data_IF_265358088457
#
_entry.id   IF_265358088457
#
_cell.length_a   1.000
_cell.length_b   1.000
_cell.length_c   1.000
_cell.angle_alpha   90.00
_cell.angle_beta   90.00
_cell.angle_gamma   90.00
#
_symmetry.space_group_name_H-M   'P 1'
#
loop_
_entity.id
_entity.type
_entity.pdbx_description
1 polymer ?
#
# COMPACT_ATOMS: atom_id res chain seq x y z
N UNK A 1 -3.61 -10.51 -20.98
CA UNK A 1 -3.32 -10.86 -19.33
C UNK A 1 -2.23 -11.92 -19.53
N UNK A 2 -1.49 -11.28 -18.18
CA UNK A 2 -0.37 -11.87 -18.28
C UNK A 2 -0.36 -13.07 -17.17
N UNK A 3 0.25 -14.32 -16.99
CA UNK A 3 0.77 -15.38 -16.80
C UNK A 3 1.38 -15.68 -15.73
N UNK A 4 1.22 -16.46 -14.87
CA UNK A 4 2.61 -16.87 -14.09
C UNK A 4 2.20 -18.46 -13.56
N UNK A 5 4.02 -19.21 -13.58
CA UNK A 5 3.40 -20.18 -12.60
C UNK A 5 4.57 -20.28 -11.66
N UNK A 6 3.96 -21.20 -10.47
CA UNK A 6 4.53 -21.64 -9.42
C UNK A 6 5.84 -22.67 -9.55
N UNK A 7 6.60 -22.96 -9.05
CA UNK A 7 7.14 -24.05 -8.56
C UNK A 7 6.84 -25.68 -8.57
N UNK A 8 5.56 -25.73 -8.37
CA UNK A 8 4.82 -26.46 -8.96
C UNK A 8 3.97 -26.82 -9.82
N UNK A 9 4.01 -26.31 -10.84
CA UNK A 9 3.66 -25.68 -12.57
C UNK A 9 2.42 -25.66 -12.38
N UNK A 10 1.69 -24.98 -10.87
CA UNK A 10 0.16 -24.31 -11.13
C UNK A 10 0.25 -23.29 -11.80
N UNK A 11 -0.29 -23.21 -12.40
CA UNK A 11 -0.63 -22.05 -13.66
C UNK A 11 -1.59 -20.93 -13.41
N UNK A 12 -1.37 -19.56 -12.77
CA UNK A 12 -2.40 -18.43 -12.13
C UNK A 12 -2.35 -17.47 -13.49
N UNK A 13 -3.48 -17.33 -13.84
CA UNK A 13 -3.71 -15.85 -14.49
C UNK A 13 -4.10 -15.16 -13.75
N UNK A 14 -3.78 -13.57 -14.02
CA UNK A 14 -4.00 -12.26 -13.87
C UNK A 14 -5.36 -12.11 -13.75
N UNK A 15 -5.79 -11.34 -12.40
CA UNK A 15 -7.24 -10.86 -12.46
C UNK A 15 -7.15 -9.38 -12.93
N UNK A 16 -8.18 -9.69 -13.71
CA UNK A 16 -8.01 -8.23 -14.86
C UNK A 16 -8.43 -7.15 -13.91
N UNK A 17 -7.15 -6.03 -13.99
CA UNK A 17 -7.82 -4.78 -13.29
C UNK A 17 -9.43 -4.19 -13.02
N UNK A 18 -9.87 -4.50 -14.13
CA UNK A 18 -11.66 -4.29 -14.36
C UNK A 18 -12.65 -5.10 -13.63
N UNK A 19 -11.77 -5.91 -13.13
CA UNK A 19 -12.68 -7.60 -12.33
C UNK A 19 -13.13 -6.47 -11.02
N UNK A 20 -12.36 -5.62 -10.51
CA UNK A 20 -12.61 -4.26 -9.97
C UNK A 20 -13.19 -3.42 -10.11
N UNK A 21 -14.82 -3.51 -9.63
CA UNK A 21 -15.82 -2.73 -9.90
C UNK A 21 -15.84 -1.22 -8.97
N UNK A 22 -15.84 -1.46 -7.98
CA UNK A 22 -15.40 -0.32 -6.96
C UNK A 22 -13.60 -0.58 -6.51
N UNK A 23 -13.48 1.00 -5.75
CA UNK A 23 -12.40 0.93 -4.87
C UNK A 23 -12.35 0.18 -3.87
N UNK A 24 -13.35 -0.32 -3.02
CA UNK A 24 -13.47 -0.68 -1.72
C UNK A 24 -13.27 -1.98 -1.84
N UNK A 25 -13.58 -2.86 -2.79
CA UNK A 25 -13.48 -4.09 -3.08
C UNK A 25 -11.91 -4.29 -3.55
N UNK A 26 -11.13 -3.74 -3.83
CA UNK A 26 -9.83 -3.55 -3.90
C UNK A 26 -8.79 -2.99 -2.79
N UNK A 27 -9.18 -2.16 -1.92
CA UNK A 27 -9.34 -1.85 -0.57
C UNK A 27 -9.14 -2.98 0.43
N UNK A 28 -10.71 -3.70 0.52
CA UNK A 28 -10.87 -4.71 1.21
C UNK A 28 -9.48 -5.81 1.28
N UNK A 29 -9.08 -6.40 -0.25
CA UNK A 29 -8.15 -7.35 -0.60
C UNK A 29 -7.12 -7.02 0.12
N UNK A 30 -6.75 -5.59 -0.17
CA UNK A 30 -5.74 -4.89 0.49
C UNK A 30 -5.53 -5.50 1.80
N UNK A 31 -6.17 -4.73 2.69
CA UNK A 31 -6.26 -4.72 3.98
C UNK A 31 -6.37 -6.01 4.56
N UNK A 32 -6.83 -7.34 3.95
CA UNK A 32 -6.87 -8.68 4.58
C UNK A 32 -5.74 -9.53 4.20
N UNK A 33 -5.01 -9.15 3.67
CA UNK A 33 -3.60 -9.64 3.00
C UNK A 33 -2.50 -8.37 3.30
N UNK A 34 -2.57 -6.94 4.19
CA UNK A 34 -1.38 -6.19 4.09
C UNK A 34 -0.35 -6.68 4.52
N UNK A 35 -0.60 -7.71 5.99
CA UNK A 35 0.45 -8.02 7.02
C UNK A 35 1.00 -9.59 6.32
N UNK A 36 0.70 -9.93 5.30
CA UNK A 36 1.59 -11.01 4.22
C UNK A 36 2.14 -9.98 3.69
N UNK A 37 1.78 -8.75 3.08
CA UNK A 37 2.33 -8.21 1.85
C UNK A 37 3.47 -7.40 2.55
N UNK A 38 3.22 -6.59 3.72
CA UNK A 38 4.22 -6.05 4.31
C UNK A 38 4.21 -6.45 5.70
N UNK A 39 5.17 -7.32 5.78
CA UNK A 39 5.01 -8.42 7.35
C UNK A 39 5.40 -8.12 8.27
N UNK A 40 6.54 -6.56 8.28
CA UNK A 40 6.79 -5.53 9.33
C UNK A 40 6.16 -4.86 9.60
N UNK A 41 4.83 -4.63 9.16
CA UNK A 41 3.81 -3.39 9.58
C UNK A 41 2.50 -3.73 9.32
N UNK A 42 1.79 -2.92 10.27
CA UNK A 42 0.39 -3.26 11.08
C UNK A 42 -0.48 -2.11 10.21
N UNK A 43 -1.50 -2.47 9.42
CA UNK A 43 -2.06 -1.53 8.82
C UNK A 43 -3.24 -1.48 9.14
N UNK A 44 -4.50 -0.99 8.95
CA UNK A 44 -5.77 -0.45 9.32
C UNK A 44 -6.70 0.69 8.45
N UNK A 45 -8.18 0.53 8.18
CA UNK A 45 -8.29 1.38 7.59
C UNK A 45 -8.28 2.90 8.30
N UNK A 46 -7.88 4.02 7.36
CA UNK A 46 -8.03 5.21 8.11
C UNK A 46 -9.25 6.45 7.44
N UNK A 47 -10.28 6.01 7.80
CA UNK A 47 -11.36 6.94 7.71
C UNK A 47 -11.40 8.32 8.66
N UNK A 48 -10.97 9.04 8.56
CA UNK A 48 -10.59 10.21 9.67
C UNK A 48 -9.95 11.30 8.39
N UNK A 49 -11.10 12.42 8.46
CA UNK A 49 -10.79 13.39 7.60
C UNK A 49 -9.07 14.09 7.67
N UNK A 50 -8.25 14.40 6.89
CA UNK A 50 -7.52 15.14 7.34
C UNK A 50 -7.49 16.80 6.37
N UNK A 51 -7.19 17.70 7.11
CA UNK A 51 -7.33 19.28 7.05
C UNK A 51 -6.02 19.44 6.32
N UNK A 52 -5.64 20.21 4.79
CA UNK A 52 -4.62 21.34 4.72
C UNK A 52 -5.38 22.58 4.77
N UNK A 53 -5.37 23.45 5.83
CA UNK A 53 -5.38 24.59 6.28
C UNK A 53 -5.00 25.58 5.44
N UNK A 54 -3.95 25.68 4.39
CA UNK A 54 -3.21 27.08 3.56
C UNK A 54 -4.45 26.71 2.36
N UNK A 55 -5.10 25.18 1.84
CA UNK A 55 -5.59 25.52 1.17
C UNK A 55 -7.49 25.26 1.56
N UNK A 56 -7.89 25.28 2.42
CA UNK A 56 -8.81 25.15 2.92
C UNK A 56 -9.56 23.25 2.12
N UNK A 57 -8.87 22.38 1.90
CA UNK A 57 -9.18 21.50 1.72
C UNK A 57 -9.31 20.07 2.73
N UNK A 58 -10.00 19.13 2.01
CA UNK A 58 -10.01 18.13 3.12
C UNK A 58 -10.44 17.15 2.78
N UNK A 59 -9.69 15.40 2.70
CA UNK A 59 -9.92 14.86 2.37
C UNK A 59 -9.57 13.16 3.02
N UNK A 60 -9.75 12.03 3.17
CA UNK A 60 -10.11 11.17 3.72
C UNK A 60 -8.94 9.98 3.13
N UNK A 61 -8.10 9.50 4.09
CA UNK A 61 -7.33 8.50 3.06
C UNK A 61 -7.69 7.33 3.63
N UNK A 62 -7.72 6.22 2.66
CA UNK A 62 -8.03 4.81 3.02
C UNK A 62 -7.39 4.32 4.34
N UNK A 63 -6.14 3.97 3.93
CA UNK A 63 -5.56 2.93 4.97
C UNK A 63 -4.15 4.12 5.62
N UNK A 64 -4.19 3.58 7.25
CA UNK A 64 -2.80 3.95 7.81
C UNK A 64 -1.83 2.46 7.73
N UNK A 65 -0.16 2.71 7.69
CA UNK A 65 0.08 1.54 7.57
C UNK A 65 1.97 2.00 8.67
N UNK A 66 1.88 1.21 9.74
CA UNK A 66 3.03 1.46 10.46
C UNK A 66 3.92 0.44 11.24
N UNK A 67 4.68 0.89 10.73
CA UNK A 67 5.71 -0.13 11.12
C UNK A 67 5.92 -0.87 12.41
N UNK A 68 6.20 -1.92 12.81
CA UNK A 68 6.20 -2.52 14.01
C UNK A 68 6.93 -2.27 15.19
N UNK A 69 8.29 -1.85 14.62
CA UNK A 69 9.11 -0.95 15.71
C UNK A 69 8.83 0.37 15.89
N UNK A 70 7.97 0.94 15.15
CA UNK A 70 7.28 2.60 15.37
C UNK A 70 8.26 3.58 14.78
N UNK A 71 9.43 2.73 13.70
CA UNK A 71 10.29 4.25 12.82
C UNK A 71 9.92 4.70 12.09
N UNK A 72 9.10 4.18 11.25
CA UNK A 72 8.26 4.85 10.18
C UNK A 72 6.55 4.55 9.88
N UNK A 73 5.80 5.77 9.38
CA UNK A 73 4.53 5.20 9.44
C UNK A 73 3.94 5.63 7.47
N UNK A 74 3.12 5.42 7.20
CA UNK A 74 2.41 5.49 5.98
C UNK A 74 0.76 6.38 5.89
N UNK A 75 0.67 6.87 5.31
CA UNK A 75 -0.89 7.27 4.82
C UNK A 75 -0.72 6.49 3.85
N UNK A 76 -2.23 6.34 2.94
CA UNK A 76 -2.06 4.80 1.97
C UNK A 76 -3.76 5.68 1.23
N UNK A 77 -3.70 5.84 0.11
CA UNK A 77 -4.85 6.21 -0.64
C UNK A 77 -4.75 4.80 -2.15
N UNK A 78 -5.72 4.15 -1.76
CA UNK A 78 -6.11 2.83 -2.74
C UNK A 78 -6.95 2.91 -4.04
N UNK A 79 -6.45 3.33 -5.37
CA UNK A 79 -6.96 3.84 -6.49
C UNK A 79 -7.08 2.82 -7.57
N UNK A 80 -8.32 2.57 -8.52
CA UNK A 80 -8.42 2.01 -9.96
C UNK A 80 -7.63 2.48 -10.55
N UNK A 81 -6.96 2.47 -11.57
CA UNK A 81 -6.15 2.59 -12.35
C UNK A 81 -6.93 3.24 -13.53
N UNK A 82 -8.32 3.18 -13.66
CA UNK A 82 -9.48 3.90 -14.34
C UNK A 82 -9.47 5.04 -14.05
N UNK A 83 -9.34 5.60 -13.10
CA UNK A 83 -9.84 6.46 -12.16
C UNK A 83 -8.39 8.35 -12.68
N UNK A 84 -9.44 9.26 -12.19
CA UNK A 84 -8.66 10.54 -13.20
C UNK A 84 -7.38 11.14 -11.98
N UNK A 85 -6.49 11.11 -12.93
CA UNK A 85 -5.59 11.39 -12.25
C UNK A 85 -5.24 12.67 -11.27
N UNK A 86 -6.38 13.78 -11.92
CA UNK A 86 -6.28 14.99 -11.01
C UNK A 86 -6.72 14.00 -9.96
N UNK A 87 -7.84 13.61 -9.44
CA UNK A 87 -8.31 13.25 -8.29
C UNK A 87 -7.40 12.71 -7.32
N UNK A 88 -6.56 11.91 -7.60
CA UNK A 88 -5.72 11.28 -7.22
C UNK A 88 -4.47 12.44 -6.37
N UNK A 89 -4.16 13.09 -7.34
CA UNK A 89 -3.18 14.14 -6.90
C UNK A 89 -3.61 15.29 -6.07
N UNK A 90 -5.27 15.49 -6.22
CA UNK A 90 -5.46 16.29 -5.08
C UNK A 90 -5.67 15.71 -3.46
N UNK A 91 -5.84 14.59 -3.38
CA UNK A 91 -5.91 13.64 -2.28
C UNK A 91 -4.28 13.90 -1.97
N UNK A 92 -3.69 13.55 -2.56
CA UNK A 92 -1.93 13.19 -2.12
C UNK A 92 -1.43 13.99 -1.36
N UNK A 93 -1.72 15.42 -2.13
CA UNK A 93 -1.32 17.29 -1.86
C UNK A 93 -2.15 17.06 -0.23
N UNK A 94 -3.41 17.08 -0.53
CA UNK A 94 -4.05 17.80 0.73
C UNK A 94 -3.06 16.31 1.96
N UNK A 95 -3.34 15.17 2.09
CA UNK A 95 -2.16 15.06 2.73
C UNK A 95 -0.75 15.00 2.98
N UNK A 96 0.02 15.31 2.09
CA UNK A 96 1.26 16.37 2.09
C UNK A 96 1.22 16.87 2.91
N UNK A 97 0.08 18.05 3.21
CA UNK A 97 0.49 19.54 3.60
C UNK A 97 -0.35 18.98 4.75
N UNK A 98 -0.80 18.10 5.41
CA UNK A 98 -1.98 18.11 6.80
C UNK A 98 -0.70 18.18 7.99
N UNK A 99 -1.20 18.42 8.55
CA UNK A 99 -0.98 18.66 10.09
C UNK A 99 -1.07 17.38 11.15
N UNK A 100 -0.16 16.55 11.22
CA UNK A 100 -0.40 15.54 12.12
C UNK A 100 -0.87 15.22 13.63
N UNK A 101 -1.60 15.37 14.24
CA UNK A 101 -1.41 15.31 15.81
C UNK A 101 -1.32 14.48 16.75
N UNK A 102 -1.97 14.28 17.82
CA UNK A 102 -1.98 13.22 18.99
C UNK A 102 -3.14 13.28 18.77
N UNK A 103 -4.31 13.74 18.06
CA UNK A 103 -5.05 12.75 17.95
C UNK A 103 -5.84 12.19 16.52
N UNK A 104 -4.60 12.28 16.03
CA UNK A 104 -4.43 10.74 14.82
C UNK A 104 -3.89 9.36 15.44
N UNK A 105 -3.08 9.76 16.44
CA UNK A 105 -2.68 9.00 17.28
C UNK A 105 -4.08 8.08 17.85
N UNK A 106 -4.46 8.87 18.91
CA UNK A 106 -5.62 8.55 19.33
C UNK A 106 -6.80 7.71 18.85
N UNK A 107 -7.02 8.21 17.40
CA UNK A 107 -8.03 7.68 16.45
C UNK A 107 -7.41 6.27 15.76
N UNK A 108 -6.07 6.14 15.59
CA UNK A 108 -5.58 4.94 15.11
C UNK A 108 -5.76 4.04 16.34
N UNK A 109 -5.04 4.41 17.63
CA UNK A 109 -5.32 3.39 18.68
C UNK A 109 -6.47 2.69 19.19
N UNK A 110 -7.40 3.85 19.16
CA UNK A 110 -8.95 3.46 19.39
C UNK A 110 -9.89 1.92 18.01
N UNK A 111 -8.86 2.12 17.12
CA UNK A 111 -9.52 1.42 15.79
C UNK A 111 -9.11 0.29 16.21
N UNK A 112 -7.69 0.65 16.63
CA UNK A 112 -7.30 -1.27 16.63
C UNK A 112 -6.46 -1.43 18.10
N UNK A 113 -6.76 -1.30 19.24
CA UNK A 113 -5.77 -1.56 20.42
C UNK A 113 -5.10 -2.29 20.94
N UNK A 114 -6.07 -3.78 19.87
CA UNK A 114 -4.82 -4.34 20.55
C UNK A 114 -3.81 -4.54 19.30
N UNK A 115 -2.30 -4.29 19.44
CA UNK A 115 -1.09 -4.63 18.76
C UNK A 115 -0.29 -2.86 18.71
N UNK A 116 -1.51 -1.67 18.95
CA UNK A 116 -0.40 -0.43 19.00
C UNK A 116 -0.28 0.17 20.98
N UNK A 117 0.89 0.37 21.03
CA UNK A 117 1.12 1.21 22.09
C UNK A 117 0.72 2.75 21.79
N UNK A 118 0.05 3.35 22.70
CA UNK A 118 -0.60 4.94 22.19
C UNK A 118 0.40 5.85 22.47
N UNK A 119 1.60 6.10 23.29
CA UNK A 119 2.63 6.25 23.76
C UNK A 119 3.72 6.58 22.17
N UNK A 120 3.93 5.50 22.07
CA UNK A 120 5.07 5.12 20.87
C UNK A 120 4.26 5.73 19.94
N UNK A 121 2.82 5.63 19.41
CA UNK A 121 2.16 6.35 17.87
C UNK A 121 2.02 7.55 18.24
N UNK A 122 2.08 8.50 19.79
CA UNK A 122 1.92 9.69 19.73
C UNK A 122 3.36 10.01 19.57
N UNK A 123 4.64 9.32 19.84
CA UNK A 123 6.01 9.97 19.66
C UNK A 123 6.33 9.94 17.90
N UNK A 124 5.59 8.55 17.13
CA UNK A 124 6.13 8.36 15.72
C UNK A 124 5.45 9.62 15.27
N UNK A 125 4.29 10.09 15.90
CA UNK A 125 3.56 11.22 14.79
C UNK A 125 3.80 12.09 15.24
N UNK A 126 4.30 12.62 16.02
CA UNK A 126 4.69 14.48 16.78
C UNK A 126 6.23 14.22 16.19
N UNK A 127 7.20 13.25 15.49
CA UNK A 127 8.22 13.48 15.47
C UNK A 127 8.86 13.06 14.10
N UNK A 128 7.90 12.49 13.16
CA UNK A 128 7.91 12.61 11.78
C UNK A 128 6.60 12.27 10.76
N UNK A 129 6.41 12.98 9.88
CA UNK A 129 5.89 12.90 9.13
C UNK A 129 5.32 11.69 8.36
N UNK A 130 4.67 11.13 7.65
CA UNK A 130 3.67 10.04 7.12
C UNK A 130 4.49 9.97 5.80
N UNK A 131 5.07 8.88 5.34
CA UNK A 131 5.53 8.32 3.67
C UNK A 131 3.86 8.52 3.04
N UNK A 132 3.76 8.94 2.02
CA UNK A 132 2.56 8.36 1.27
C UNK A 132 2.72 7.42 0.39
N UNK A 133 1.74 7.01 0.05
CA UNK A 133 1.79 5.92 -0.89
C UNK A 133 0.06 5.95 -1.37
N UNK A 134 0.47 5.65 -2.52
CA UNK A 134 -1.18 5.16 -4.44
C UNK A 134 -0.41 3.80 -3.84
N UNK A 135 -1.70 2.88 -3.86
CA UNK A 135 -1.95 1.61 -4.24
C UNK A 135 -2.18 1.62 -5.41
N UNK A 136 -2.01 1.03 -6.34
CA UNK A 136 -2.96 1.27 -7.31
C UNK A 136 -2.93 -0.53 -8.53
N UNK A 137 -4.06 -0.81 -8.93
CA UNK A 137 -4.09 -2.46 -9.29
C UNK A 137 -3.32 -2.24 -10.69
N UNK A 138 -2.95 -1.28 -11.58
CA UNK A 138 -2.32 -1.27 -13.08
C UNK A 138 -1.39 -0.61 -12.86
N UNK A 139 -0.65 -0.39 -13.79
CA UNK A 139 0.80 0.34 -14.12
C UNK A 139 -0.02 1.99 -14.69
N UNK A 140 0.73 3.09 -13.81
CA UNK A 140 -0.12 4.20 -13.90
C UNK A 140 1.40 5.58 -14.23
N UNK A 141 2.30 5.32 -15.59
CA UNK A 141 3.26 5.65 -15.47
C UNK A 141 3.45 7.16 -15.63
N UNK A 142 2.08 7.68 -15.98
CA UNK A 142 1.60 9.16 -16.05
C UNK A 142 1.40 9.91 -14.90
N UNK A 143 1.28 8.91 -14.06
CA UNK A 143 1.15 9.35 -12.09
C UNK A 143 2.15 9.88 -11.96
N UNK A 144 3.17 8.96 -12.13
CA UNK A 144 4.63 9.01 -11.33
C UNK A 144 5.19 9.68 -10.97
N UNK A 145 5.59 10.94 -12.20
CA UNK A 145 6.25 11.97 -12.55
C UNK A 145 6.01 13.27 -11.05
N UNK A 146 4.11 13.14 -11.84
CA UNK A 146 3.62 14.52 -11.07
C UNK A 146 3.37 13.87 -9.10
N UNK A 147 3.17 12.71 -8.94
CA UNK A 147 3.45 12.07 -6.99
C UNK A 147 4.75 12.67 -6.38
N UNK A 148 5.55 12.19 -7.38
CA UNK A 148 6.93 12.34 -6.75
C UNK A 148 7.61 14.00 -6.61
N UNK A 149 6.34 14.68 -6.68
CA UNK A 149 6.55 15.57 -6.43
C UNK A 149 5.99 16.06 -4.69
N UNK A 150 5.40 15.28 -4.15
CA UNK A 150 4.77 15.36 -2.89
C UNK A 150 5.40 13.67 -2.14
N UNK A 151 6.83 13.40 -2.74
CA UNK A 151 7.15 12.09 -2.19
C UNK A 151 6.70 10.84 -1.79
N UNK A 152 5.51 10.82 -3.10
CA UNK A 152 4.64 10.01 -2.61
C UNK A 152 5.32 8.48 -3.54
N UNK A 153 4.85 7.57 -2.76
CA UNK A 153 5.51 6.12 -3.72
C UNK A 153 4.07 5.46 -4.75
N UNK A 154 4.42 5.25 -5.55
CA UNK A 154 3.50 4.37 -6.26
C UNK A 154 3.79 3.23 -6.19
N UNK A 155 3.30 1.97 -5.49
CA UNK A 155 3.18 0.78 -5.63
C UNK A 155 1.78 0.41 -6.68
N UNK A 156 1.62 -0.70 -7.35
CA UNK A 156 1.59 -1.53 -8.12
C UNK A 156 1.05 -2.48 -7.43
N UNK A 157 -0.36 -3.21 -7.27
CA UNK A 157 -0.54 -4.13 -6.74
C UNK A 157 -1.38 -5.34 -8.09
N UNK A 158 -0.90 -6.28 -8.08
CA UNK A 158 -1.62 -6.88 -9.17
C UNK A 158 -1.76 -8.81 -8.54
N UNK A 159 -3.35 -9.30 -8.93
CA UNK A 159 -3.63 -10.33 -8.02
C UNK A 159 -3.57 -11.38 -9.31
N UNK A 160 -2.81 -12.57 -9.33
CA UNK A 160 -3.05 -13.47 -9.76
C UNK A 160 -3.80 -14.93 -9.26
N UNK A 161 -5.15 -15.61 -10.16
CA UNK A 161 -5.53 -16.48 -9.52
C UNK A 161 -5.15 -17.86 -10.08
N UNK A 162 -5.68 -18.75 -9.62
CA UNK A 162 -5.28 -20.01 -10.18
C UNK A 162 -6.73 -20.85 -10.10
N UNK A 163 -7.09 -21.90 -11.21
CA UNK A 163 -8.33 -22.56 -11.56
C UNK A 163 -9.22 -22.58 -9.91
N UNK A 164 -8.48 -22.65 -9.09
CA UNK A 164 -9.50 -23.28 -7.79
C UNK A 164 -9.40 -21.97 -6.85
N UNK A 165 -8.96 -20.69 -7.32
CA UNK A 165 -9.72 -19.31 -6.88
C UNK A 165 -8.15 -18.87 -5.76
N UNK A 166 -7.52 -19.61 -5.97
CA UNK A 166 -5.40 -19.58 -4.78
C UNK A 166 -5.11 -18.80 -5.14
N UNK A 167 -4.68 -17.35 -4.63
CA UNK A 167 -4.41 -15.71 -5.33
C UNK A 167 -2.97 -15.98 -4.86
N UNK A 168 -2.12 -15.57 -5.85
CA UNK A 168 -0.69 -14.95 -5.75
C UNK A 168 -0.56 -13.29 -5.57
N UNK A 169 -0.11 -12.56 -4.92
CA UNK A 169 -0.07 -11.21 -5.45
C UNK A 169 1.71 -11.02 -5.90
N UNK A 170 1.38 -10.08 -6.35
CA UNK A 170 2.47 -9.27 -7.24
C UNK A 170 2.54 -7.77 -7.01
N UNK A 171 3.83 -7.18 -6.30
CA UNK A 171 3.86 -5.68 -6.24
C UNK A 171 4.75 -5.20 -6.90
N UNK A 172 5.03 -4.23 -7.66
CA UNK A 172 5.64 -3.50 -8.60
C UNK A 172 6.41 -2.21 -8.27
N UNK A 173 7.00 -1.32 -8.59
CA UNK A 173 7.00 -0.08 -8.31
C UNK A 173 7.55 0.37 -7.13
N UNK A 174 6.96 1.19 -6.43
CA UNK A 174 8.19 1.93 -5.20
C UNK A 174 7.03 1.58 -4.03
N UNK A 175 7.26 1.00 -2.80
CA UNK A 175 7.11 0.00 -1.87
C UNK A 175 7.74 -0.08 -0.60
N UNK A 176 7.66 0.17 0.49
CA UNK A 176 8.47 -0.49 1.71
C UNK A 176 9.65 -1.84 1.29
N UNK A 177 10.95 -1.78 1.46
CA UNK A 177 11.61 -2.32 1.36
C UNK A 177 11.24 -3.66 2.45
N UNK A 178 10.95 -4.63 1.76
CA UNK A 178 10.76 -5.86 2.41
C UNK A 178 11.83 -6.68 2.49
N UNK A 179 12.65 -6.80 3.74
CA UNK A 179 13.98 -7.63 4.00
C UNK A 179 12.56 -9.39 3.99
N UNK A 180 12.85 -9.60 3.25
CA UNK A 180 12.46 -11.20 3.11
C UNK A 180 14.07 -12.19 3.34
N UNK A 181 14.03 -12.47 4.58
CA UNK A 181 15.59 -13.23 4.75
C UNK A 181 14.99 -14.55 3.42
N UNK A 182 15.45 -14.30 1.88
CA UNK A 182 15.28 -15.06 0.94
C UNK A 182 16.32 -15.75 1.29
N UNK A 183 16.15 -17.18 2.02
CA UNK A 183 17.50 -18.80 1.71
C UNK A 183 18.07 -18.14 0.44
N UNK A 184 19.14 -17.62 0.50
CA UNK A 184 20.03 -17.91 -1.20
C UNK A 184 19.31 -19.39 -1.62
N UNK A 185 18.49 -19.51 -2.31
CA UNK A 185 19.02 -20.60 -3.14
C UNK A 185 19.83 -20.23 -4.21
N UNK A 186 20.69 -21.21 -3.76
CA UNK A 186 22.13 -21.36 -4.90
C UNK A 186 21.44 -21.58 -6.18
N UNK A 187 21.49 -20.79 -6.84
CA UNK A 187 21.03 -21.09 -8.34
C UNK A 187 22.01 -21.80 -8.85
N UNK A 188 21.99 -23.40 -9.04
CA UNK A 188 22.95 -24.32 -9.55
C UNK A 188 22.36 -23.95 -10.97
N UNK A 189 23.55 -23.46 -11.55
CA UNK A 189 23.51 -23.45 -13.15
C UNK A 189 23.10 -25.22 -13.38
N UNK A 190 22.09 -25.21 -14.01
CA UNK A 190 21.74 -26.22 -14.74
C UNK A 190 22.30 -26.06 -16.20
N UNK A 191 23.64 -26.79 -16.22
CA UNK A 191 24.02 -26.68 -17.46
C UNK A 191 23.11 -28.14 -18.77
N UNK A 192 22.71 -26.79 -19.89
CA UNK A 192 22.36 -27.78 -20.37
C UNK A 192 23.25 -28.27 -21.43
N UNK A 193 23.61 -29.44 -21.41
CA UNK A 193 24.25 -30.08 -22.28
C UNK A 193 23.98 -29.70 -23.76
N UNK A 194 24.46 -29.41 -24.79
CA UNK A 194 24.41 -28.68 -26.02
C UNK A 194 24.04 -30.51 -27.00
#
# INVERSE_FOLDING_TARGET
MAKAIDKNNVWYQEVAPRSFYKEEDLERVIIQNLEIIFPHFKALPFKKKLFDSARNKSNTPDLVMIKADYSEWYIIEVELGKHDKKHVLEQIETFYNCSYTDDHASYIFNKRRRGFNLNSLKTLIATQSPKLMVIVNEPKDDWKEDLKSFRCMTCIFQIYQDFEGKALYRLNGEHPYIYTNFCHCKYEKVGYPF
#
